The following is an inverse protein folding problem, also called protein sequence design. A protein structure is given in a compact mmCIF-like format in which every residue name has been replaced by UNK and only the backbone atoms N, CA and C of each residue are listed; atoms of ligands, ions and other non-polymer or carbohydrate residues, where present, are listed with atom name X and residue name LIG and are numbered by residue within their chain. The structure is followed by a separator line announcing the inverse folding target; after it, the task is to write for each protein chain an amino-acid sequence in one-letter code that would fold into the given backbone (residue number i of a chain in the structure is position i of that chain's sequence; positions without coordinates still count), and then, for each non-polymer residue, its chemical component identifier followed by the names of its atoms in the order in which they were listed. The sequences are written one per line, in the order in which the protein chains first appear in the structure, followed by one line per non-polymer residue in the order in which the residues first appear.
data_IF_687057300515
#
_entry.id   IF_687057300515
#
_cell.length_a   1.000
_cell.length_b   1.000
_cell.length_c   1.000
_cell.angle_alpha   90.00
_cell.angle_beta   90.00
_cell.angle_gamma   90.00
#
_symmetry.space_group_name_H-M   'P 1'
#
loop_
_entity.id
_entity.type
_entity.pdbx_description
1 polymer ?
#
# COMPACT_ATOMS: atom_id res chain seq x y z
N UNK A 1 -16.14 -10.07 15.02
CA UNK A 1 -14.78 -9.99 14.59
C UNK A 1 -14.02 -10.40 13.12
N UNK A 2 -13.52 -9.57 12.04
CA UNK A 2 -13.06 -9.82 10.75
C UNK A 2 -11.72 -9.87 10.92
N UNK A 3 -11.08 -11.03 10.62
CA UNK A 3 -9.66 -10.73 9.71
C UNK A 3 -9.27 -10.67 8.36
N UNK A 4 -8.45 -10.18 8.08
CA UNK A 4 -7.63 -10.01 6.59
C UNK A 4 -6.76 -10.92 6.57
N UNK A 5 -6.19 -11.07 5.24
CA UNK A 5 -5.36 -11.44 4.90
C UNK A 5 -4.63 -10.86 3.76
N UNK A 6 -3.37 -10.02 3.94
CA UNK A 6 -2.78 -9.06 3.22
C UNK A 6 -1.60 -9.39 2.70
N UNK A 7 -2.14 -9.39 0.66
CA UNK A 7 -0.62 -9.57 -0.10
C UNK A 7 -0.47 -8.38 -0.57
N UNK A 8 0.45 -7.52 -0.16
CA UNK A 8 1.46 -6.23 -0.55
C UNK A 8 2.52 -6.96 -1.34
N UNK A 9 2.04 -6.95 -2.88
CA UNK A 9 2.88 -7.23 -4.05
C UNK A 9 4.09 -5.77 -4.16
N UNK A 10 4.78 -5.98 -5.03
CA UNK A 10 5.35 -4.89 -5.33
C UNK A 10 4.87 -4.30 -6.67
N UNK A 11 3.76 -4.99 -7.55
CA UNK A 11 2.99 -4.08 -8.74
C UNK A 11 1.63 -4.05 -8.03
N UNK A 12 1.17 -4.95 -7.48
CA UNK A 12 -0.32 -5.09 -7.10
C UNK A 12 -0.63 -5.81 -5.33
N UNK A 13 -1.53 -4.45 -4.89
CA UNK A 13 -1.77 -5.20 -3.61
C UNK A 13 -3.90 -6.33 -3.52
N UNK A 14 -3.64 -7.06 -2.94
CA UNK A 14 -5.01 -7.81 -2.24
C UNK A 14 -4.90 -7.95 -1.32
N UNK A 15 -6.53 -7.99 -0.77
CA UNK A 15 -6.96 -8.12 1.05
C UNK A 15 -7.74 -9.33 0.58
N UNK A 16 -8.41 -10.22 1.14
CA UNK A 16 -8.72 -11.13 1.40
C UNK A 16 -9.76 -10.43 3.03
N UNK A 17 -10.79 -11.17 3.41
CA UNK A 17 -11.39 -11.26 5.03
C UNK A 17 -12.31 -11.97 4.68
N UNK A 18 -11.63 -12.45 6.02
CA UNK A 18 -12.39 -13.97 6.84
C UNK A 18 -13.70 -13.28 7.65
N UNK A 19 -14.75 -13.79 7.78
CA UNK A 19 -16.07 -13.73 8.65
C UNK A 19 -16.30 -14.91 8.99
N UNK A 20 -17.00 -15.67 9.55
CA UNK A 20 -17.92 -16.79 10.16
C UNK A 20 -17.47 -17.89 9.43
N UNK A 21 -15.79 -18.53 9.29
CA UNK A 21 -15.96 -19.48 8.42
C UNK A 21 -15.24 -19.42 7.09
N UNK A 22 -15.80 -18.23 6.07
CA UNK A 22 -15.79 -17.85 5.10
C UNK A 22 -14.17 -16.70 5.17
N UNK A 23 -13.70 -17.14 3.80
CA UNK A 23 -12.80 -15.75 3.15
C UNK A 23 -12.91 -15.25 1.93
N UNK A 24 -13.15 -14.13 1.41
CA UNK A 24 -13.46 -13.50 0.45
C UNK A 24 -12.73 -12.49 0.07
N UNK A 25 -12.06 -12.55 -1.30
CA UNK A 25 -11.39 -11.39 -1.94
C UNK A 25 -12.37 -9.94 -1.84
N UNK A 26 -11.61 -9.15 -0.78
CA UNK A 26 -12.17 -7.60 -1.21
C UNK A 26 -11.70 -6.56 -2.57
N UNK A 27 -13.22 -6.40 -3.27
CA UNK A 27 -12.95 -5.35 -4.06
C UNK A 27 -12.31 -4.05 -3.85
N UNK A 28 -10.87 -3.62 -3.85
CA UNK A 28 -10.57 -2.65 -3.55
C UNK A 28 -10.90 -1.68 -4.19
N UNK A 29 -11.03 -1.28 -5.72
CA UNK A 29 -11.62 -0.47 -6.56
C UNK A 29 -12.54 -0.72 -7.89
N UNK A 30 -14.00 -0.39 -7.32
CA UNK A 30 -14.87 -0.88 -8.75
C UNK A 30 -15.21 -2.57 -8.63
N UNK A 31 -15.02 -2.92 -9.55
CA UNK A 31 -15.74 -4.56 -9.45
C UNK A 31 -14.06 -5.40 -9.41
N UNK A 32 -12.99 -4.60 -9.38
CA UNK A 32 -11.46 -5.29 -9.00
C UNK A 32 -11.03 -5.64 -7.91
N UNK A 33 -10.56 -6.71 -7.53
CA UNK A 33 -9.96 -7.50 -6.34
C UNK A 33 -8.23 -6.76 -6.32
N UNK A 34 -7.76 -6.37 -7.09
CA UNK A 34 -6.37 -5.95 -7.21
C UNK A 34 -6.26 -4.33 -7.18
N UNK A 35 -5.54 -4.18 -6.41
CA UNK A 35 -5.38 -2.56 -6.40
C UNK A 35 -3.41 -2.38 -6.37
N UNK A 36 -3.04 -1.68 -7.56
CA UNK A 36 -1.98 -1.19 -8.13
C UNK A 36 -1.05 -0.67 -6.76
N UNK A 37 0.14 -1.26 -6.63
CA UNK A 37 1.11 -0.88 -5.40
C UNK A 37 1.87 0.65 -6.00
N UNK A 38 0.72 1.99 -5.84
CA UNK A 38 1.08 2.80 -6.52
C UNK A 38 0.42 3.97 -5.80
N UNK A 39 0.61 4.94 -5.49
CA UNK A 39 0.15 6.26 -5.07
C UNK A 39 0.91 7.63 -5.58
N UNK A 40 0.08 8.21 -5.97
CA UNK A 40 -0.14 9.61 -6.39
C UNK A 40 -0.11 10.53 -5.09
N UNK A 41 0.95 11.76 -5.11
CA UNK A 41 0.76 12.99 -4.09
C UNK A 41 0.73 14.32 -5.11
N UNK A 42 -0.48 14.54 -4.62
CA UNK A 42 -1.02 16.06 -5.23
C UNK A 42 0.22 17.42 -4.55
N UNK A 43 -0.02 18.19 -5.71
CA UNK A 43 0.92 19.56 -4.28
C UNK A 43 -0.05 20.06 -3.36
N UNK A 44 -1.02 19.79 -3.24
CA UNK A 44 -1.74 20.32 -1.97
C UNK A 44 -1.56 18.80 -0.74
N UNK A 45 -1.16 17.91 -0.96
CA UNK A 45 -0.54 16.92 0.09
C UNK A 45 -1.68 15.77 -0.06
N UNK A 46 -2.77 16.16 -0.93
CA UNK A 46 -3.71 14.96 -0.95
C UNK A 46 -3.05 13.72 -2.06
N UNK A 47 -3.54 12.50 -1.36
CA UNK A 47 -3.08 11.53 -2.44
C UNK A 47 -3.95 10.99 -3.04
N UNK A 48 -4.22 10.48 -4.40
CA UNK A 48 -4.27 9.03 -4.72
C UNK A 48 -4.09 7.85 -4.67
N UNK A 49 -4.77 6.88 -5.15
CA UNK A 49 -3.94 5.35 -4.62
C UNK A 49 -4.27 4.13 -5.77
N UNK A 50 -3.68 3.62 -5.99
CA UNK A 50 -4.03 1.96 -7.06
C UNK A 50 -3.98 3.17 -8.55
N UNK A 51 -4.80 2.31 -9.74
CA UNK A 51 -5.27 2.92 -10.72
C UNK A 51 -5.71 4.29 -10.47
N UNK A 52 -5.70 5.01 -9.51
CA UNK A 52 -6.67 6.41 -9.76
C UNK A 52 -5.26 6.94 -9.64
N UNK A 53 -4.05 6.94 -9.45
CA UNK A 53 -2.80 7.29 -9.04
C UNK A 53 -2.57 7.45 -10.43
N UNK A 54 -1.91 6.12 -11.12
CA UNK A 54 -1.87 5.91 -12.07
C UNK A 54 -2.44 6.86 -13.49
N UNK A 55 -3.87 7.10 -13.18
CA UNK A 55 -4.60 7.85 -14.39
C UNK A 55 -4.33 9.27 -14.13
N UNK A 56 -4.02 9.70 -12.82
CA UNK A 56 -3.79 11.16 -12.45
C UNK A 56 -2.24 11.24 -13.08
N UNK A 57 -0.69 10.58 -13.17
CA UNK A 57 0.35 10.59 -13.76
C UNK A 57 -0.21 10.52 -15.16
N UNK A 58 -1.09 9.98 -15.77
CA UNK A 58 -1.01 9.91 -17.07
C UNK A 58 -2.00 10.88 -17.78
N UNK A 59 -2.51 11.38 -16.57
CA UNK A 59 -4.11 12.92 -17.03
C UNK A 59 -2.93 14.19 -17.30
N UNK A 60 -1.70 14.16 -16.47
CA UNK A 60 -0.39 15.56 -16.85
C UNK A 60 -0.92 15.88 -15.20
N UNK A 61 -1.61 15.59 -14.23
CA UNK A 61 -2.20 16.27 -12.75
C UNK A 61 -0.68 16.68 -12.60
N UNK A 62 -0.44 17.78 -11.69
CA UNK A 62 0.51 18.34 -10.90
C UNK A 62 0.81 17.53 -9.77
N UNK A 63 1.85 16.51 -9.54
CA UNK A 63 2.31 15.92 -8.53
C UNK A 63 3.12 15.06 -8.63
N UNK A 64 3.51 13.63 -7.92
CA UNK A 64 4.26 13.01 -7.73
C UNK A 64 3.96 11.64 -7.92
N UNK A 65 4.29 10.76 -9.06
CA UNK A 65 3.94 8.93 -8.98
C UNK A 65 4.84 8.51 -8.31
N UNK A 66 4.27 7.46 -7.10
CA UNK A 66 5.46 6.34 -6.25
C UNK A 66 4.47 5.08 -6.98
N UNK A 67 5.53 4.28 -7.34
CA UNK A 67 5.38 2.87 -7.23
C UNK A 67 6.32 1.98 -6.76
N UNK A 68 5.77 0.41 -6.96
CA UNK A 68 6.64 -0.26 -6.55
C UNK A 68 7.27 -0.13 -4.71
N UNK A 69 6.33 0.10 -4.46
CA UNK A 69 6.48 0.42 -2.91
C UNK A 69 7.29 -0.46 -1.96
N UNK A 70 6.66 -1.54 -2.42
CA UNK A 70 7.67 -2.91 -1.36
C UNK A 70 8.75 -2.69 -1.69
N UNK A 71 9.61 -2.39 -3.05
CA UNK A 71 11.06 -1.82 -2.91
C UNK A 71 11.82 -0.97 -2.05
N UNK A 72 10.81 -0.32 -1.04
CA UNK A 72 11.55 0.95 -0.54
C UNK A 72 11.82 -0.09 0.95
N UNK A 73 10.91 -1.46 1.27
CA UNK A 73 11.31 -2.04 2.16
C UNK A 73 12.19 -2.90 2.63
N UNK A 74 13.30 -2.80 3.57
CA UNK A 74 14.51 -2.99 4.03
C UNK A 74 15.37 -2.34 3.44
N UNK A 75 15.28 -0.96 3.16
CA UNK A 75 16.22 0.28 2.10
C UNK A 75 16.55 0.75 3.13
N UNK A 76 17.54 1.46 2.84
CA UNK A 76 17.60 2.64 3.32
C UNK A 76 16.85 3.71 2.54
N UNK A 77 16.47 3.52 1.84
CA UNK A 77 15.05 5.13 1.48
C UNK A 77 14.22 4.68 2.56
N UNK A 78 13.94 4.15 3.68
CA UNK A 78 12.41 3.79 4.02
C UNK A 78 12.64 5.48 4.72
N UNK A 79 14.00 5.73 5.19
CA UNK A 79 13.83 7.21 5.93
C UNK A 79 14.48 8.05 5.27
N UNK A 80 14.46 8.40 4.36
CA UNK A 80 14.73 9.44 3.29
C UNK A 80 13.45 9.96 2.80
N UNK A 81 13.84 11.18 2.34
CA UNK A 81 12.44 12.13 1.93
C UNK A 81 12.69 12.20 0.49
N UNK A 82 11.34 12.94 -0.16
CA UNK A 82 11.23 13.12 -1.63
C UNK A 82 10.12 13.88 -1.23
N UNK A 83 10.82 15.22 -2.18
CA UNK A 83 9.69 16.53 -2.39
C UNK A 83 8.56 16.45 -2.80
N UNK A 84 7.40 16.49 -2.78
CA UNK A 84 6.19 17.00 -2.88
C UNK A 84 5.64 18.29 -2.77
N UNK A 85 5.55 18.67 -3.95
CA UNK A 85 5.67 20.04 -4.29
C UNK A 85 6.64 20.83 -3.39
N UNK A 86 6.22 21.63 -2.28
CA UNK A 86 6.89 22.61 -1.48
C UNK A 86 7.35 21.51 0.04
N UNK A 87 6.97 20.78 0.33
CA UNK A 87 6.92 20.00 1.26
C UNK A 87 7.47 18.44 0.79
N UNK A 88 8.25 17.84 1.90
CA UNK A 88 8.77 17.22 2.15
C UNK A 88 8.53 15.56 2.76
N UNK A 89 8.38 14.50 2.10
CA UNK A 89 7.40 13.18 2.78
C UNK A 89 8.64 12.08 2.67
N UNK A 90 8.21 11.66 3.92
CA UNK A 90 9.22 10.10 3.88
C UNK A 90 8.75 8.95 3.58
N UNK A 91 9.63 8.47 2.56
CA UNK A 91 9.07 7.09 2.07
C UNK A 91 8.10 6.10 2.99
N UNK A 92 7.96 6.08 4.22
CA UNK A 92 7.79 5.32 5.65
C UNK A 92 6.14 6.06 5.75
N UNK A 93 6.19 7.39 5.65
CA UNK A 93 4.70 7.80 4.90
C UNK A 93 3.83 7.53 4.15
N UNK A 94 4.53 7.41 2.86
CA UNK A 94 3.88 7.19 1.63
C UNK A 94 3.25 5.59 2.01
N UNK A 95 4.07 4.37 2.60
CA UNK A 95 3.78 3.33 2.54
C UNK A 95 2.64 3.26 3.64
N UNK A 96 2.98 4.17 4.92
CA UNK A 96 1.76 4.20 6.15
C UNK A 96 0.38 4.34 5.28
N UNK A 97 0.60 5.44 4.15
CA UNK A 97 -0.82 6.41 3.95
C UNK A 97 -1.47 5.10 2.95
N UNK A 98 -0.96 4.46 2.34
CA UNK A 98 -0.58 3.63 1.09
C UNK A 98 -1.60 2.23 1.84
N UNK A 99 -1.36 1.99 2.87
CA UNK A 99 -1.75 0.99 3.79
C UNK A 99 -2.76 1.03 4.62
N UNK A 100 -2.96 2.43 4.65
CA UNK A 100 -4.56 2.91 5.66
C UNK A 100 -5.20 2.86 4.87
N UNK A 101 -5.16 3.20 3.96
CA UNK A 101 -6.04 3.37 2.57
C UNK A 101 -6.71 2.17 2.10
N UNK A 102 -5.79 1.06 1.99
CA UNK A 102 -5.89 -0.66 1.66
C UNK A 102 -6.94 -0.76 3.25
N UNK A 103 -6.77 -0.42 4.28
CA UNK A 103 -7.51 -1.00 5.21
C UNK A 103 -8.74 -0.23 5.60
N UNK A 104 -8.99 0.85 4.86
CA UNK A 104 -10.46 1.83 5.01
C UNK A 104 -11.28 0.97 3.89
N UNK A 105 -10.65 0.53 2.96
CA UNK A 105 -11.41 0.11 1.73
C UNK A 105 -11.71 -1.68 2.28
N UNK A 106 -11.13 -2.14 2.71
CA UNK A 106 -11.19 -3.41 3.79
C UNK A 106 -12.72 -3.41 4.66
N UNK A 107 -12.66 -2.85 5.35
CA UNK A 107 -13.18 -2.30 6.53
C UNK A 107 -14.60 -1.80 6.34
N UNK A 108 -14.49 -0.75 4.82
CA UNK A 108 -15.46 -0.72 4.19
C UNK A 108 -16.36 -1.71 3.67
N UNK A 109 -15.87 -2.94 3.05
CA UNK A 109 -16.05 -3.72 2.04
C UNK A 109 -16.58 -4.92 3.49
N UNK A 110 -16.06 -5.32 4.43
CA UNK A 110 -16.26 -6.27 5.66
C UNK A 110 -17.93 -5.07 6.42
N UNK A 111 -17.82 -4.11 6.33
CA UNK A 111 -18.89 -3.48 6.76
C UNK A 111 -18.52 -3.55 8.52
N UNK A 112 -17.29 -3.91 8.83
CA UNK A 112 -16.45 -4.28 10.15
C UNK A 112 -14.83 -3.98 10.21
N UNK A 113 -14.85 -3.52 11.52
CA UNK A 113 -13.26 -3.01 11.69
C UNK A 113 -12.54 -4.46 11.27
N UNK A 114 -10.91 -4.31 10.89
CA UNK A 114 -10.46 -5.45 10.49
C UNK A 114 -9.54 -5.22 11.65
N UNK A 115 -9.64 -6.25 12.77
CA UNK A 115 -8.74 -6.77 13.97
C UNK A 115 -7.25 -7.22 13.89
N UNK A 116 -7.19 -8.22 12.91
CA UNK A 116 -6.20 -9.07 12.73
C UNK A 116 -6.02 -8.95 11.47
N UNK A 117 -4.61 -9.00 11.20
CA UNK A 117 -4.15 -8.98 9.74
C UNK A 117 -2.96 -10.32 10.07
N UNK A 118 -3.55 -11.20 8.89
CA UNK A 118 -2.15 -11.71 8.40
C UNK A 118 -1.57 -11.45 7.08
N UNK A 119 -0.65 -10.99 6.95
CA UNK A 119 0.49 -10.60 6.52
C UNK A 119 1.80 -11.78 5.81
N UNK A 120 1.63 -11.96 4.18
CA UNK A 120 2.85 -12.37 3.56
C UNK A 120 3.67 -11.23 3.33
N UNK A 121 4.85 -12.11 3.38
CA UNK A 121 6.18 -11.69 3.38
C UNK A 121 7.12 -12.19 2.52
N UNK A 122 8.25 -11.91 1.75
CA UNK A 122 9.13 -12.89 1.45
C UNK A 122 9.88 -13.02 2.40
N UNK A 123 10.96 -14.34 2.30
CA UNK A 123 11.82 -14.68 3.40
C UNK A 123 12.91 -13.67 3.24
N UNK A 124 13.09 -13.62 2.36
CA UNK A 124 14.53 -11.98 2.54
C UNK A 124 13.73 -11.06 1.18
N UNK A 125 13.59 -9.72 1.50
CA UNK A 125 14.28 -8.82 1.24
C UNK A 125 14.60 -8.31 -0.13
N UNK A 126 16.03 -8.73 0.54
CA UNK A 126 17.51 -8.30 0.08
C UNK A 126 18.15 -9.76 0.04
N UNK A 127 18.57 -10.31 -1.04
CA UNK A 127 19.47 -11.35 -0.73
C UNK A 127 20.82 -11.26 -0.25
N UNK A 128 21.47 -12.08 0.79
CA UNK A 128 22.18 -12.13 1.96
C UNK A 128 22.13 -10.79 2.46
N UNK A 129 21.21 -9.84 2.49
CA UNK A 129 21.27 -9.09 3.73
C UNK A 129 20.02 -9.38 5.10
N UNK A 130 20.31 -9.56 6.10
CA UNK A 130 19.68 -9.75 7.24
C UNK A 130 19.53 -8.61 8.21
N UNK A 131 19.65 -7.28 7.45
CA UNK A 131 19.52 -6.32 8.33
C UNK A 131 18.24 -5.82 7.64
N UNK A 132 18.02 -5.74 6.01
CA UNK A 132 17.42 -5.58 5.62
C UNK A 132 15.74 -6.25 5.71
N UNK A 133 15.88 -7.42 6.28
CA UNK A 133 14.32 -8.22 5.88
C UNK A 133 14.57 -7.39 7.98
N UNK A 134 15.03 -7.36 8.76
CA UNK A 134 14.57 -6.54 10.05
C UNK A 134 13.97 -5.34 9.85
N UNK A 135 14.59 -4.40 9.14
CA UNK A 135 14.28 -2.65 8.80
C UNK A 135 13.10 -3.21 7.82
N UNK A 136 12.26 -4.32 7.37
CA UNK A 136 10.60 -4.22 6.27
C UNK A 136 9.95 -4.68 7.57
N UNK A 137 10.94 -5.33 8.53
CA UNK A 137 9.38 -5.43 9.82
C UNK A 137 9.33 -4.24 10.52
#
# INVERSE_FOLDING_TARGET
MAAAGLDFGTSNTTLGVGTGGRADMVRLVGGEDTLPSATFYYQDGSIAVGRAAIAAYVGGEHGRLMRALKSVLGSALMDETTLVGKSRVKFRDVLKRYLAEVKKRGEAAADAPLTHLVHGRPVHFVDGNPEADRLAE
#
